data_IF_510848967884
#
_entry.id   IF_510848967884
#
_cell.length_a   1.000
_cell.length_b   1.000
_cell.length_c   1.000
_cell.angle_alpha   90.00
_cell.angle_beta   90.00
_cell.angle_gamma   90.00
#
_symmetry.space_group_name_H-M   'P 1'
#
loop_
_entity.id
_entity.type
_entity.pdbx_description
1 polymer ?
#
# COMPACT_ATOMS: atom_id res chain seq x y z
N UNK A 1 -56.87 55.55 40.60
CA UNK A 1 -55.85 54.68 42.09
C UNK A 1 -55.17 53.64 41.59
N UNK A 2 -53.96 53.78 41.02
CA UNK A 2 -53.27 52.34 40.24
C UNK A 2 -52.83 50.95 41.05
N UNK A 3 -53.10 50.42 41.20
CA UNK A 3 -52.82 48.98 41.78
C UNK A 3 -51.52 48.74 41.00
N UNK A 4 -50.56 48.69 41.52
CA UNK A 4 -49.22 48.34 41.28
C UNK A 4 -49.13 46.54 41.71
N UNK A 5 -49.76 45.36 41.01
CA UNK A 5 -48.55 44.17 41.81
C UNK A 5 -47.74 43.74 41.14
N UNK A 6 -46.35 43.47 41.74
CA UNK A 6 -45.44 43.47 41.75
C UNK A 6 -44.95 41.38 41.26
N UNK A 7 -44.16 41.54 40.52
CA UNK A 7 -44.25 40.11 39.70
C UNK A 7 -43.28 39.21 40.87
N UNK A 8 -43.91 37.87 41.12
CA UNK A 8 -43.59 36.32 41.69
C UNK A 8 -41.87 36.56 41.42
N UNK A 9 -41.00 35.92 42.38
CA UNK A 9 -39.83 35.80 42.42
C UNK A 9 -39.78 34.52 41.52
N UNK A 10 -38.60 34.56 40.19
CA UNK A 10 -38.40 33.09 39.68
C UNK A 10 -37.50 32.21 41.08
N UNK A 11 -38.12 31.50 41.26
CA UNK A 11 -37.42 30.14 42.29
C UNK A 11 -36.54 29.50 40.79
N UNK A 12 -35.03 29.68 41.39
CA UNK A 12 -33.72 29.31 40.82
C UNK A 12 -33.90 27.45 41.20
N UNK A 13 -33.78 27.30 40.55
CA UNK A 13 -33.88 25.36 40.64
C UNK A 13 -32.50 25.32 40.19
N UNK A 14 -31.55 25.56 41.79
CA UNK A 14 -29.98 24.95 41.82
C UNK A 14 -30.04 23.46 41.54
N UNK A 15 -29.91 22.45 41.21
CA UNK A 15 -29.43 20.72 41.56
C UNK A 15 -28.27 21.23 42.06
N UNK A 16 -28.29 20.80 42.90
CA UNK A 16 -27.22 20.42 44.10
C UNK A 16 -26.02 19.50 43.45
N UNK A 17 -24.33 20.04 43.49
CA UNK A 17 -23.13 19.18 42.91
C UNK A 17 -23.80 18.04 43.30
N UNK A 18 -23.88 16.95 44.16
CA UNK A 18 -23.89 15.65 44.50
C UNK A 18 -24.98 15.50 42.95
N UNK A 19 -25.99 16.02 42.88
CA UNK A 19 -26.82 15.88 42.13
C UNK A 19 -26.57 15.85 40.86
N UNK A 20 -25.79 16.16 40.69
CA UNK A 20 -25.93 16.83 39.04
C UNK A 20 -24.12 16.13 38.92
N UNK A 21 -23.46 14.83 40.18
CA UNK A 21 -22.34 14.32 39.72
C UNK A 21 -22.92 12.76 40.00
N UNK A 22 -24.02 12.15 40.76
CA UNK A 22 -24.64 11.33 40.38
C UNK A 22 -25.62 10.79 39.00
N UNK A 23 -25.77 12.03 38.48
CA UNK A 23 -27.17 12.22 37.60
C UNK A 23 -25.73 11.71 36.03
N UNK A 24 -24.28 12.46 36.24
CA UNK A 24 -23.22 12.12 35.27
C UNK A 24 -22.59 10.57 35.50
N UNK A 25 -22.65 9.90 36.97
CA UNK A 25 -22.00 8.81 37.27
C UNK A 25 -23.21 7.50 36.04
N UNK A 26 -24.27 8.54 36.27
CA UNK A 26 -25.65 6.87 35.77
C UNK A 26 -25.40 6.87 34.32
N UNK A 27 -24.92 8.02 33.90
CA UNK A 27 -24.79 8.12 32.02
C UNK A 27 -23.86 7.74 32.03
N UNK A 28 -22.73 7.91 32.42
CA UNK A 28 -21.09 7.04 32.59
C UNK A 28 -21.22 5.26 32.62
N UNK A 29 -22.69 5.29 33.51
CA UNK A 29 -22.85 3.68 33.74
C UNK A 29 -23.48 3.28 32.82
N UNK A 30 -24.63 4.33 32.15
CA UNK A 30 -24.89 2.95 30.81
C UNK A 30 -24.60 3.36 29.63
N UNK A 31 -23.69 3.81 29.39
CA UNK A 31 -22.38 4.31 28.52
C UNK A 31 -21.85 3.28 28.45
N UNK A 32 -21.23 2.77 29.57
CA UNK A 32 -20.70 1.85 29.77
C UNK A 32 -21.41 0.51 29.50
N UNK A 33 -22.03 0.09 30.04
CA UNK A 33 -23.30 -1.02 29.75
C UNK A 33 -23.34 -1.18 28.23
N UNK A 34 -23.59 -0.23 27.00
CA UNK A 34 -23.99 0.35 26.17
C UNK A 34 -22.54 -0.31 25.61
N UNK A 35 -21.99 0.00 25.79
CA UNK A 35 -20.30 -0.01 25.09
C UNK A 35 -19.93 -1.68 25.42
N UNK A 36 -20.18 -2.31 26.49
CA UNK A 36 -19.93 -3.54 26.50
C UNK A 36 -21.12 -4.67 25.49
N UNK A 37 -22.07 -4.33 25.59
CA UNK A 37 -23.40 -4.77 24.64
C UNK A 37 -22.94 -4.32 23.15
N UNK A 38 -22.15 -3.78 22.81
CA UNK A 38 -21.93 -3.27 21.50
C UNK A 38 -20.62 -4.23 20.93
N UNK A 39 -19.63 -4.51 22.20
CA UNK A 39 -18.61 -5.15 21.73
C UNK A 39 -19.10 -7.24 22.05
N UNK A 40 -19.96 -7.53 22.64
CA UNK A 40 -20.54 -8.44 22.43
C UNK A 40 -21.04 -9.12 21.48
N UNK A 41 -22.34 -7.85 21.04
CA UNK A 41 -22.54 -8.50 19.83
C UNK A 41 -21.40 -8.53 18.58
N UNK A 42 -20.89 -7.62 18.59
CA UNK A 42 -19.34 -7.44 17.30
C UNK A 42 -18.79 -9.12 17.42
N UNK A 43 -18.18 -9.81 18.78
CA UNK A 43 -17.79 -10.90 18.92
C UNK A 43 -18.80 -11.75 18.34
N UNK A 44 -20.05 -11.74 18.68
CA UNK A 44 -20.94 -12.62 17.75
C UNK A 44 -21.06 -12.58 16.40
N UNK A 45 -21.14 -11.74 15.90
CA UNK A 45 -21.52 -11.65 14.83
C UNK A 45 -20.06 -12.15 13.89
N UNK A 46 -18.82 -12.34 14.37
CA UNK A 46 -18.06 -12.76 13.95
C UNK A 46 -17.51 -14.22 13.98
N UNK A 47 -18.04 -14.31 15.33
CA UNK A 47 -18.14 -15.92 15.15
C UNK A 47 -19.52 -16.54 14.07
N UNK A 48 -20.16 -15.66 14.11
CA UNK A 48 -21.25 -16.59 12.63
C UNK A 48 -20.70 -16.43 11.78
N UNK A 49 -19.90 -15.43 11.27
CA UNK A 49 -19.37 -15.14 10.34
C UNK A 49 -18.22 -16.30 9.70
N UNK A 50 -17.23 -16.52 10.65
CA UNK A 50 -16.29 -17.30 10.54
C UNK A 50 -16.72 -19.15 10.25
N UNK A 51 -17.91 -19.16 11.23
CA UNK A 51 -18.58 -20.69 11.31
C UNK A 51 -18.77 -20.46 9.51
N UNK A 52 -19.78 -19.46 9.28
CA UNK A 52 -20.17 -19.89 7.71
C UNK A 52 -18.92 -19.69 6.60
N UNK A 53 -18.13 -19.36 7.14
CA UNK A 53 -16.48 -19.65 6.28
C UNK A 53 -16.18 -21.26 6.56
N UNK A 54 -16.04 -21.67 7.48
CA UNK A 54 -15.82 -22.92 7.86
C UNK A 54 -16.47 -24.10 7.23
N UNK A 55 -17.96 -23.51 7.02
CA UNK A 55 -19.24 -24.23 6.66
C UNK A 55 -18.57 -24.52 4.76
N UNK A 56 -18.43 -23.40 4.16
CA UNK A 56 -17.92 -23.35 2.90
C UNK A 56 -16.45 -23.73 2.67
N UNK A 57 -15.78 -23.75 3.50
CA UNK A 57 -14.27 -24.32 3.33
C UNK A 57 -14.50 -25.58 3.46
N UNK A 58 -16.14 -26.79 4.29
CA UNK A 58 -15.33 -27.87 4.61
C UNK A 58 -16.55 -28.65 3.16
N UNK A 59 -17.33 -27.75 2.63
CA UNK A 59 -18.81 -27.71 1.73
C UNK A 59 -17.59 -27.65 0.44
N UNK A 60 -16.69 -26.84 -0.03
CA UNK A 60 -15.73 -27.25 -0.98
C UNK A 60 -14.70 -28.06 -1.31
N UNK A 61 -14.19 -28.37 0.12
CA UNK A 61 -13.32 -29.52 -0.31
C UNK A 61 -13.93 -30.87 -0.38
N UNK A 62 -14.97 -31.13 -0.27
CA UNK A 62 -16.22 -32.42 -1.11
C UNK A 62 -15.96 -32.71 -2.62
N UNK A 63 -15.86 -31.48 -3.32
CA UNK A 63 -15.64 -31.17 -4.98
C UNK A 63 -13.72 -31.02 -4.88
N UNK A 64 -13.27 -30.74 -4.29
CA UNK A 64 -11.60 -30.72 -4.90
C UNK A 64 -10.79 -31.28 -4.79
N UNK A 65 -11.44 -32.94 -4.33
CA UNK A 65 -10.28 -34.19 -4.37
C UNK A 65 -9.48 -33.89 -3.57
N UNK A 66 -8.68 -34.92 -3.43
CA UNK A 66 -7.66 -35.51 -2.05
C UNK A 66 -6.36 -34.11 -2.83
N UNK A 67 -6.24 -33.70 -1.52
CA UNK A 67 -5.07 -32.43 -1.84
C UNK A 67 -3.66 -32.79 -2.28
N UNK A 68 -3.25 -32.91 -3.53
CA UNK A 68 -2.14 -33.24 -4.22
C UNK A 68 -1.12 -32.18 -3.37
N UNK A 69 -0.01 -32.27 -2.70
CA UNK A 69 1.00 -31.41 -2.97
C UNK A 69 1.77 -30.88 -4.40
N UNK A 70 1.82 -29.86 -4.54
CA UNK A 70 2.03 -29.21 -6.22
C UNK A 70 3.69 -28.77 -5.49
N UNK A 71 4.72 -29.41 -6.05
CA UNK A 71 6.09 -29.15 -5.99
C UNK A 71 5.66 -27.19 -6.21
N UNK A 72 6.44 -26.15 -5.18
CA UNK A 72 6.39 -24.93 -5.54
C UNK A 72 7.21 -24.38 -6.69
N UNK A 73 7.00 -24.81 -8.23
CA UNK A 73 7.66 -24.48 -8.82
C UNK A 73 7.15 -22.92 -9.48
N UNK A 74 7.42 -22.12 -8.33
CA UNK A 74 7.32 -20.83 -9.25
C UNK A 74 8.85 -19.83 -8.07
N UNK A 75 9.70 -20.04 -9.22
CA UNK A 75 10.85 -19.08 -9.00
C UNK A 75 10.76 -18.14 -9.75
N UNK A 76 10.00 -16.55 -9.03
CA UNK A 76 10.60 -15.47 -9.53
C UNK A 76 11.55 -14.73 -9.38
N UNK A 77 12.50 -15.10 -10.32
CA UNK A 77 13.56 -14.42 -10.20
C UNK A 77 13.14 -12.99 -10.75
N UNK A 78 13.59 -11.78 -9.57
CA UNK A 78 13.29 -10.70 -9.04
C UNK A 78 14.96 -9.92 -10.38
N UNK A 79 14.87 -9.09 -11.55
CA UNK A 79 15.64 -8.39 -11.73
C UNK A 79 17.12 -9.56 -11.31
N UNK A 80 17.81 -10.63 -11.62
CA UNK A 80 19.09 -10.92 -11.69
C UNK A 80 19.98 -10.40 -12.66
N UNK A 81 20.92 -9.66 -12.07
CA UNK A 81 21.95 -9.22 -13.03
C UNK A 81 23.04 -9.88 -13.97
N UNK A 82 22.75 -10.69 -14.43
CA UNK A 82 23.58 -11.37 -15.12
C UNK A 82 24.67 -10.75 -16.05
N UNK A 83 25.90 -11.20 -15.19
CA UNK A 83 26.95 -10.27 -15.30
C UNK A 83 27.96 -11.78 -16.61
N UNK A 84 28.13 -11.27 -18.03
CA UNK A 84 28.60 -12.28 -18.47
C UNK A 84 30.32 -11.46 -18.97
N UNK A 85 31.15 -11.98 -19.10
CA UNK A 85 32.77 -11.66 -19.72
C UNK A 85 32.90 -12.10 -20.84
N UNK A 86 32.40 -10.92 -21.97
CA UNK A 86 32.91 -11.22 -23.10
C UNK A 86 33.74 -10.95 -23.89
N UNK A 87 34.40 -11.79 -24.49
CA UNK A 87 35.63 -11.68 -25.21
C UNK A 87 36.04 -10.09 -26.43
N UNK A 88 37.39 -9.61 -26.53
CA UNK A 88 37.16 -7.68 -26.57
C UNK A 88 36.82 -8.03 -27.86
N UNK A 89 37.89 -8.91 -29.16
CA UNK A 89 36.94 -9.37 -30.20
C UNK A 89 35.58 -9.48 -30.52
N UNK A 90 34.67 -10.18 -29.75
CA UNK A 90 33.10 -10.19 -29.98
C UNK A 90 32.75 -8.52 -29.57
N UNK A 91 33.46 -7.88 -28.36
CA UNK A 91 32.33 -7.03 -28.22
C UNK A 91 32.80 -5.86 -29.50
N UNK A 92 33.75 -6.41 -30.09
CA UNK A 92 33.98 -5.16 -31.24
C UNK A 92 33.12 -5.65 -32.59
N UNK A 93 32.82 -6.64 -32.46
CA UNK A 93 31.96 -7.14 -33.67
C UNK A 93 30.65 -6.74 -33.56
N UNK A 94 29.81 -6.54 -32.34
CA UNK A 94 28.70 -5.99 -32.21
C UNK A 94 28.80 -4.71 -31.92
N UNK A 95 26.96 -4.56 -32.90
CA UNK A 95 26.93 -3.22 -33.24
C UNK A 95 25.95 -3.14 -31.44
N UNK A 96 26.19 -1.37 -31.74
CA UNK A 96 26.18 -0.88 -30.11
C UNK A 96 25.09 0.64 -30.10
N UNK A 97 24.03 0.85 -29.47
CA UNK A 97 23.39 1.33 -28.93
C UNK A 97 23.29 2.29 -27.64
N UNK A 98 23.14 3.79 -28.59
CA UNK A 98 23.01 4.69 -26.98
C UNK A 98 21.52 5.08 -26.80
N UNK A 99 21.41 4.54 -25.34
CA UNK A 99 19.98 5.28 -24.97
C UNK A 99 20.32 5.99 -23.62
N UNK A 100 19.25 6.97 -23.71
CA UNK A 100 19.26 7.79 -22.69
C UNK A 100 18.00 7.66 -21.92
N UNK A 101 18.39 6.92 -20.38
CA UNK A 101 17.31 6.88 -19.31
C UNK A 101 17.37 8.73 -18.49
N UNK A 102 16.28 9.24 -18.82
CA UNK A 102 15.81 10.56 -18.29
C UNK A 102 15.30 10.04 -16.76
N UNK A 103 15.49 10.96 -15.56
CA UNK A 103 14.82 11.13 -14.22
C UNK A 103 13.55 10.58 -14.39
N UNK A 104 12.68 11.04 -15.40
CA UNK A 104 11.30 11.08 -15.77
C UNK A 104 10.57 9.23 -16.11
N UNK A 105 11.82 8.76 -15.99
CA UNK A 105 11.54 7.14 -16.41
C UNK A 105 11.45 6.98 -17.99
N UNK A 106 11.36 8.11 -18.57
CA UNK A 106 11.56 7.75 -19.95
C UNK A 106 13.22 7.23 -20.93
N UNK A 107 13.20 6.01 -21.77
CA UNK A 107 14.30 5.62 -22.72
C UNK A 107 14.20 5.93 -23.49
N UNK A 108 15.07 6.72 -24.07
CA UNK A 108 14.82 6.94 -25.68
C UNK A 108 16.44 6.62 -26.46
N UNK A 109 16.40 5.70 -27.42
CA UNK A 109 16.90 5.45 -28.21
C UNK A 109 17.97 6.63 -29.06
N UNK A 110 19.07 7.42 -28.63
CA UNK A 110 19.84 8.22 -29.46
C UNK A 110 20.67 7.74 -31.03
N UNK A 111 21.11 6.88 -31.08
CA UNK A 111 21.74 6.73 -32.04
C UNK A 111 22.27 5.29 -32.14
N UNK A 112 23.13 4.29 -33.23
CA UNK A 112 24.01 3.77 -32.97
C UNK A 112 25.54 3.91 -33.82
N UNK A 113 26.29 2.88 -32.94
CA UNK A 113 27.44 3.26 -33.45
C UNK A 113 27.97 1.56 -33.61
N UNK A 114 29.19 1.52 -34.65
CA UNK A 114 30.04 0.22 -35.21
C UNK A 114 30.42 -0.12 -34.27
N UNK A 115 31.04 1.03 -33.22
CA UNK A 115 32.09 0.49 -32.48
C UNK A 115 31.94 0.87 -31.13
N UNK A 116 32.85 0.02 -29.72
CA UNK A 116 32.56 0.25 -28.17
C UNK A 116 32.98 1.56 -28.36
N UNK A 117 34.09 1.89 -28.53
CA UNK A 117 34.56 3.03 -28.33
C UNK A 117 34.50 4.53 -28.68
N UNK A 118 33.31 4.74 -30.31
CA UNK A 118 32.75 5.39 -30.47
C UNK A 118 31.29 5.60 -29.49
N UNK A 119 30.99 4.83 -28.87
CA UNK A 119 29.66 4.88 -28.27
C UNK A 119 30.25 4.93 -27.03
N UNK A 120 31.10 4.66 -26.41
CA UNK A 120 31.88 5.14 -24.91
C UNK A 120 32.35 6.88 -25.10
N UNK A 121 32.56 7.27 -26.50
CA UNK A 121 33.12 8.73 -26.46
C UNK A 121 32.27 9.36 -26.69
N UNK A 122 30.51 9.04 -27.64
CA UNK A 122 29.28 9.51 -27.47
C UNK A 122 28.63 9.52 -26.51
N UNK A 123 28.53 8.66 -25.30
CA UNK A 123 28.14 8.44 -24.03
C UNK A 123 28.79 9.63 -23.04
N UNK A 124 29.98 9.35 -23.55
CA UNK A 124 31.00 10.26 -22.08
C UNK A 124 30.61 12.26 -22.20
N UNK A 125 30.08 12.41 -23.26
CA UNK A 125 29.75 13.65 -23.88
C UNK A 125 28.27 13.99 -23.35
N UNK A 126 27.36 12.89 -23.72
CA UNK A 126 26.15 13.20 -23.79
C UNK A 126 25.62 12.97 -21.84
N UNK A 127 26.59 12.41 -21.15
CA UNK A 127 26.64 12.46 -19.42
C UNK A 127 26.88 13.95 -18.41
N UNK A 128 27.63 14.50 -19.62
CA UNK A 128 28.47 16.29 -19.03
C UNK A 128 26.82 17.15 -19.40
N UNK A 129 26.17 17.08 -20.16
CA UNK A 129 24.84 17.77 -20.63
C UNK A 129 23.29 17.20 -20.31
N UNK A 130 23.29 15.82 -19.56
CA UNK A 130 21.98 15.17 -19.78
C UNK A 130 22.10 14.79 -17.82
N UNK A 131 20.45 15.01 -17.41
CA UNK A 131 20.09 14.55 -16.01
C UNK A 131 19.52 13.48 -16.19
N UNK A 132 20.57 12.25 -16.35
CA UNK A 132 19.72 11.10 -16.93
C UNK A 132 21.64 10.41 -16.61
N UNK A 133 20.68 8.58 -16.69
CA UNK A 133 22.06 7.65 -17.08
C UNK A 133 21.67 7.41 -18.46
N UNK A 134 23.12 7.18 -19.00
CA UNK A 134 23.42 6.73 -20.26
C UNK A 134 23.99 5.01 -20.24
N UNK A 135 23.23 4.65 -21.24
CA UNK A 135 22.92 2.88 -21.59
C UNK A 135 23.81 3.07 -22.69
N UNK A 136 24.71 1.78 -22.88
CA UNK A 136 25.32 0.99 -23.88
C UNK A 136 24.56 -0.17 -24.17
N UNK A 137 23.69 -0.86 -25.00
CA UNK A 137 23.53 -1.70 -25.18
C UNK A 137 24.28 -2.40 -26.57
N UNK A 138 25.19 -3.72 -26.07
CA UNK A 138 25.37 -4.55 -27.73
C UNK A 138 23.82 -5.11 -28.24
N UNK A 139 23.76 -5.10 -29.76
CA UNK A 139 23.10 -6.28 -30.19
C UNK A 139 23.95 -6.57 -31.28
N UNK A 140 23.02 -8.07 -31.73
CA UNK A 140 23.91 -8.50 -32.85
C UNK A 140 22.91 -7.36 -34.53
N UNK A 141 23.62 -7.17 -35.17
CA UNK A 141 23.50 -7.16 -36.70
C UNK A 141 22.27 -7.57 -37.44
#
# INVERSE_FOLDING_TARGET
MSDKREPAARKQNRVSPMARANREAFRAARERAQKTREVFNISHQVRDELRTLQDRAQDSQVGQGPLVPVEAEMEVEGEEWVYQSVDEDTLEELSHRVVLKTNAGERRELFCTRTLDEAVSAASRIVEFSDGVVLIETFDP
#
